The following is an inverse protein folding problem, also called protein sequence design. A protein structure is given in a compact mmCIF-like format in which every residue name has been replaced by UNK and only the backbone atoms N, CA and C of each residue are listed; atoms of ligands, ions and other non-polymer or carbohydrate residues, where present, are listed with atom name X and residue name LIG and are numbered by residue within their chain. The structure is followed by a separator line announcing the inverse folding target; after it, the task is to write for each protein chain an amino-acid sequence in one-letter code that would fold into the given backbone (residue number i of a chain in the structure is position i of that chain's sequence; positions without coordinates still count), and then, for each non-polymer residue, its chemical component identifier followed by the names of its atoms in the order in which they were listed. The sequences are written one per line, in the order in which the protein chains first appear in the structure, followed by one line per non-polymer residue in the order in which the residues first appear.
data_IF_171582979246
#
_entry.id   IF_171582979246
#
_cell.length_a   1.000
_cell.length_b   1.000
_cell.length_c   1.000
_cell.angle_alpha   90.00
_cell.angle_beta   90.00
_cell.angle_gamma   90.00
#
_symmetry.space_group_name_H-M   'P 1'
#
loop_
_entity.id
_entity.type
_entity.pdbx_description
1 polymer ?
#
# COMPACT_ATOMS: atom_id res chain seq x y z
N UNK A 1 18.39 -1.76 -1.08
CA UNK A 1 18.17 -0.49 -2.20
C UNK A 1 19.35 -0.46 -2.59
N UNK A 2 19.31 -0.41 -3.71
CA UNK A 2 20.24 0.51 -4.73
C UNK A 2 20.21 2.10 -4.52
N UNK A 3 20.76 3.16 -4.94
CA UNK A 3 20.63 4.25 -5.19
C UNK A 3 19.51 4.80 -6.08
N UNK A 4 20.11 4.01 -7.49
CA UNK A 4 18.89 3.89 -8.53
C UNK A 4 17.41 3.54 -7.95
N UNK A 5 17.28 2.65 -7.05
CA UNK A 5 16.01 2.03 -6.57
C UNK A 5 15.66 3.04 -5.69
N UNK A 6 15.95 3.76 -4.59
CA UNK A 6 15.56 4.35 -4.22
C UNK A 6 15.34 5.71 -4.48
N UNK A 7 15.35 6.49 -5.46
CA UNK A 7 15.00 7.49 -6.73
C UNK A 7 13.84 7.21 -7.38
N UNK A 8 13.65 5.64 -7.78
CA UNK A 8 12.54 5.15 -8.52
C UNK A 8 11.55 5.21 -7.81
N UNK A 9 11.59 4.75 -6.52
CA UNK A 9 10.96 4.72 -4.80
C UNK A 9 10.10 5.38 -5.07
N UNK A 10 11.16 7.08 -5.04
CA UNK A 10 10.94 8.34 -4.51
C UNK A 10 10.13 8.82 -6.04
N UNK A 11 10.65 8.59 -7.16
CA UNK A 11 9.61 9.53 -8.04
C UNK A 11 7.86 8.34 -8.08
N UNK A 12 7.87 6.86 -7.68
CA UNK A 12 6.74 6.31 -7.70
C UNK A 12 5.58 7.16 -6.53
N UNK A 13 6.51 7.64 -5.55
CA UNK A 13 5.73 8.04 -4.03
C UNK A 13 5.24 9.48 -4.40
N UNK A 14 5.97 10.63 -5.05
CA UNK A 14 5.47 11.70 -5.67
C UNK A 14 4.21 11.53 -6.89
N UNK A 15 4.29 10.56 -7.52
CA UNK A 15 3.38 10.51 -8.38
C UNK A 15 2.03 9.90 -7.53
N UNK A 16 2.12 9.04 -6.82
CA UNK A 16 0.52 8.52 -6.01
C UNK A 16 0.17 9.90 -4.92
N UNK A 17 1.23 10.81 -4.20
CA UNK A 17 0.60 11.78 -3.76
C UNK A 17 0.14 13.04 -4.52
N UNK A 18 1.06 13.15 -5.66
CA UNK A 18 0.10 13.94 -6.93
C UNK A 18 -1.34 13.45 -7.56
N UNK A 19 -1.86 12.52 -7.10
CA UNK A 19 -2.59 11.63 -7.22
C UNK A 19 -3.96 11.34 -6.51
N UNK A 20 -5.24 12.21 -5.95
CA UNK A 20 -6.11 11.69 -5.09
C UNK A 20 -6.74 10.41 -5.15
N UNK A 21 -6.60 10.08 -4.14
CA UNK A 21 -6.91 8.11 -3.42
C UNK A 21 -8.08 8.30 -2.33
N UNK A 22 -9.15 8.70 -2.42
CA UNK A 22 -9.86 8.79 -1.32
C UNK A 22 -10.46 7.82 -1.35
N UNK A 23 -10.73 6.87 -0.45
CA UNK A 23 -11.15 5.51 0.37
C UNK A 23 -12.72 5.41 -0.82
N UNK A 24 -12.85 4.64 -1.60
CA UNK A 24 -14.08 4.76 -2.48
C UNK A 24 -13.28 5.16 -4.19
N UNK A 25 -12.17 5.96 -3.97
CA UNK A 25 -12.29 6.52 -5.50
C UNK A 25 -10.69 6.40 -6.06
N UNK A 26 -10.18 5.28 -5.66
CA UNK A 26 -9.02 4.91 -5.54
C UNK A 26 -8.72 4.64 -7.26
N UNK A 27 -9.28 4.51 -7.97
CA UNK A 27 -8.86 3.96 -9.49
C UNK A 27 -7.81 4.64 -9.88
N UNK A 28 -7.42 5.74 -10.29
CA UNK A 28 -6.00 6.81 -10.61
C UNK A 28 -4.92 6.51 -10.17
N UNK A 29 -5.04 5.85 -8.97
CA UNK A 29 -3.67 5.31 -8.27
C UNK A 29 -3.46 4.15 -8.49
N UNK A 30 -5.05 3.58 -8.72
CA UNK A 30 -4.58 2.19 -9.24
C UNK A 30 -3.92 1.58 -10.66
N UNK A 31 -4.52 2.53 -11.56
CA UNK A 31 -3.91 3.01 -12.97
C UNK A 31 -2.45 2.90 -12.77
N UNK A 32 -2.12 3.96 -11.69
CA UNK A 32 -0.55 3.91 -11.59
C UNK A 32 0.05 2.96 -11.20
N UNK A 33 -0.53 2.07 -10.26
CA UNK A 33 0.62 0.62 -9.63
C UNK A 33 0.01 -0.39 -10.81
N UNK A 34 -0.85 -0.56 -11.14
CA UNK A 34 -0.70 -1.14 -12.52
C UNK A 34 0.13 -0.98 -13.77
N UNK A 35 0.39 0.33 -14.27
CA UNK A 35 1.75 0.73 -14.96
C UNK A 35 2.78 0.45 -14.17
N UNK A 36 3.06 0.71 -12.79
CA UNK A 36 4.31 0.42 -12.23
C UNK A 36 4.76 -1.62 -12.60
N UNK A 37 3.56 -2.40 -12.10
CA UNK A 37 4.10 -3.93 -12.31
C UNK A 37 3.93 -3.98 -13.95
N UNK A 38 3.49 -3.58 -14.65
CA UNK A 38 3.61 -3.88 -16.63
C UNK A 38 5.08 -3.59 -16.30
N UNK A 39 5.69 -2.51 -16.36
CA UNK A 39 6.98 -1.67 -16.07
C UNK A 39 8.00 -2.59 -15.94
N UNK A 40 7.47 -3.43 -14.90
CA UNK A 40 8.72 -4.40 -14.04
C UNK A 40 8.93 -5.79 -14.48
N UNK A 41 7.39 -5.78 -15.61
CA UNK A 41 7.49 -7.51 -15.89
C UNK A 41 6.78 -8.13 -14.67
N UNK A 42 6.24 -7.60 -14.09
CA UNK A 42 5.23 -8.40 -12.87
C UNK A 42 4.23 -8.72 -13.01
N UNK A 43 3.59 -9.99 -13.08
CA UNK A 43 2.02 -10.83 -13.60
C UNK A 43 1.56 -9.89 -11.90
N UNK A 44 0.07 -9.28 -12.20
CA UNK A 44 -0.55 -8.87 -11.36
C UNK A 44 -1.95 -9.51 -11.36
N UNK A 45 -2.90 -9.54 -10.25
CA UNK A 45 -4.31 -9.80 -9.94
C UNK A 45 -5.26 -8.32 -9.91
N UNK A 46 -6.45 -7.99 -9.99
CA UNK A 46 -7.05 -7.41 -9.88
C UNK A 46 -8.30 -7.77 -8.79
N UNK A 47 -8.74 -7.34 -8.25
CA UNK A 47 -10.39 -6.79 -7.86
C UNK A 47 -10.61 -5.83 -7.12
N UNK A 48 -11.95 -5.49 -7.57
CA UNK A 48 -11.93 -3.91 -7.49
C UNK A 48 -10.92 -2.77 -7.66
N UNK A 49 -10.83 -2.28 -6.31
CA UNK A 49 -9.35 -1.20 -6.43
C UNK A 49 -8.12 -2.43 -6.03
N UNK A 50 -8.16 -3.18 -5.33
CA UNK A 50 -7.07 -4.51 -4.85
C UNK A 50 -6.18 -4.76 -5.95
N UNK A 51 -5.12 -4.68 -5.93
CA UNK A 51 -4.07 -5.22 -6.98
C UNK A 51 -3.16 -6.03 -5.63
N UNK A 52 -2.60 -7.78 -6.40
CA UNK A 52 -1.71 -8.23 -6.16
C UNK A 52 -1.09 -9.10 -6.84
N UNK A 53 0.36 -9.58 -6.58
CA UNK A 53 1.17 -10.52 -7.64
C UNK A 53 1.73 -11.44 -6.53
N UNK A 54 2.35 -12.71 -6.72
CA UNK A 54 2.60 -13.90 -6.23
C UNK A 54 4.14 -13.67 -7.30
N UNK A 55 5.14 -14.04 -6.26
CA UNK A 55 6.64 -13.94 -6.62
C UNK A 55 6.71 -15.04 -8.23
N UNK A 56 7.29 -15.01 -8.91
CA UNK A 56 7.69 -15.37 -9.90
C UNK A 56 7.48 -16.87 -10.12
N UNK A 57 8.70 -17.53 -9.02
CA UNK A 57 8.44 -19.00 -8.78
C UNK A 57 7.90 -19.33 -7.47
N UNK A 58 6.67 -19.01 -7.01
CA UNK A 58 5.37 -19.24 -6.87
C UNK A 58 5.38 -20.93 -6.34
N UNK A 59 5.69 -21.94 -4.90
CA UNK A 59 6.29 -23.27 -4.97
C UNK A 59 4.59 -23.12 -3.43
N UNK A 60 3.42 -24.06 -3.51
CA UNK A 60 2.52 -24.15 -3.03
C UNK A 60 3.05 -25.18 -1.84
N UNK A 61 3.99 -25.38 -1.81
CA UNK A 61 4.67 -26.01 -0.60
C UNK A 61 6.03 -25.75 0.17
N UNK A 62 5.56 -24.28 0.22
CA UNK A 62 6.77 -23.29 0.78
C UNK A 62 5.37 -22.23 1.16
N UNK A 63 5.63 -22.15 2.69
CA UNK A 63 5.12 -21.19 3.59
C UNK A 63 5.27 -19.89 3.09
N UNK A 64 4.12 -19.14 3.16
CA UNK A 64 3.70 -17.83 2.20
C UNK A 64 3.70 -16.84 3.17
N UNK A 65 4.47 -15.29 2.55
CA UNK A 65 4.32 -13.89 3.58
C UNK A 65 3.70 -13.13 2.76
N UNK A 66 2.98 -12.89 3.08
CA UNK A 66 1.75 -11.32 2.41
C UNK A 66 2.76 -10.25 2.85
N UNK A 67 2.77 -9.67 1.70
CA UNK A 67 3.36 -7.75 2.12
C UNK A 67 2.37 -7.00 2.15
N UNK A 68 1.71 -6.24 2.62
CA UNK A 68 0.58 -5.51 2.78
C UNK A 68 0.80 -4.01 3.12
N UNK A 69 0.09 -3.09 1.95
CA UNK A 69 -0.25 -1.97 2.49
C UNK A 69 -1.57 -1.14 1.20
N UNK A 70 -1.88 0.01 2.21
CA UNK A 70 -2.85 0.44 1.39
C UNK A 70 -2.30 1.75 0.23
N UNK A 71 -3.22 2.01 -0.34
CA UNK A 71 -3.07 2.96 -1.37
C UNK A 71 -3.76 4.07 -1.30
N UNK A 72 -5.19 4.06 -0.31
CA UNK A 72 -5.81 5.33 -0.10
C UNK A 72 -6.07 6.21 0.81
N UNK A 73 -6.70 7.14 0.75
CA UNK A 73 -6.34 8.22 1.85
C UNK A 73 -7.12 8.52 2.92
N UNK A 74 -7.59 9.74 3.55
CA UNK A 74 -8.56 10.49 3.88
C UNK A 74 -8.52 11.47 3.88
N UNK A 75 -9.50 12.37 3.67
CA UNK A 75 -10.12 13.52 2.99
C UNK A 75 -8.86 14.65 4.06
N UNK A 76 -8.41 15.23 2.90
CA UNK A 76 -6.70 16.45 3.55
C UNK A 76 -8.04 16.86 4.88
N UNK A 77 -7.47 17.79 6.14
CA UNK A 77 -7.60 18.40 7.01
C UNK A 77 -7.52 19.80 6.44
N UNK A 78 -8.37 21.13 6.56
CA UNK A 78 -9.14 22.28 6.75
C UNK A 78 -7.47 23.01 7.18
N UNK A 79 -7.08 22.16 8.00
CA UNK A 79 -5.63 23.33 8.83
C UNK A 79 -4.81 22.65 7.72
N UNK A 80 -4.49 21.94 6.53
CA UNK A 80 -3.42 21.82 5.82
C UNK A 80 -2.79 23.01 5.35
N UNK A 81 -1.58 23.40 5.21
CA UNK A 81 -0.51 24.69 4.96
C UNK A 81 0.15 24.40 4.06
N UNK A 82 -0.36 23.37 3.42
CA UNK A 82 1.12 23.02 2.30
C UNK A 82 -0.41 22.07 1.27
N UNK A 83 -0.13 22.11 -0.20
CA UNK A 83 -1.10 21.78 -0.88
C UNK A 83 -0.96 20.10 -0.67
N UNK A 84 -2.24 19.53 -0.06
CA UNK A 84 -1.63 18.21 -0.02
C UNK A 84 -1.54 16.99 -1.01
N UNK A 85 -1.55 17.61 -2.25
CA UNK A 85 -1.67 16.59 -3.57
C UNK A 85 -0.01 17.27 -4.43
N UNK A 86 0.61 18.10 -3.87
CA UNK A 86 1.73 18.86 -4.37
C UNK A 86 3.36 18.09 -3.32
N UNK A 87 3.91 16.91 -3.34
CA UNK A 87 4.64 16.84 -2.81
C UNK A 87 5.95 17.62 -3.05
N UNK A 88 6.32 17.76 -1.42
CA UNK A 88 7.27 18.78 -1.02
C UNK A 88 8.84 17.44 -0.72
N UNK A 89 9.72 17.99 -1.59
CA UNK A 89 11.06 17.55 -0.98
C UNK A 89 11.81 17.91 0.08
N UNK A 90 11.95 18.21 1.18
CA UNK A 90 12.46 19.22 2.17
C UNK A 90 13.51 18.55 3.13
N UNK A 91 14.43 18.93 3.43
CA UNK A 91 15.33 18.21 4.51
C UNK A 91 15.17 16.58 4.68
N UNK A 92 15.80 16.18 3.81
CA UNK A 92 15.32 14.42 3.40
C UNK A 92 14.14 14.08 3.60
N UNK A 93 12.97 14.68 3.74
CA UNK A 93 11.71 14.67 3.82
C UNK A 93 10.40 14.57 2.48
N UNK A 94 9.35 13.86 2.51
CA UNK A 94 8.59 14.33 1.58
C UNK A 94 7.52 14.29 2.68
N UNK A 95 7.09 15.94 2.24
CA UNK A 95 5.48 16.04 2.72
C UNK A 95 4.58 15.67 1.52
N UNK A 96 3.27 15.85 1.57
CA UNK A 96 1.99 15.47 0.53
C UNK A 96 1.15 13.89 1.40
N UNK A 97 -0.25 14.18 1.20
CA UNK A 97 -1.20 13.51 1.80
C UNK A 97 -1.19 12.38 1.35
N UNK A 98 -1.12 11.10 2.19
CA UNK A 98 -0.04 9.89 2.22
C UNK A 98 1.01 9.86 1.78
N UNK A 99 2.15 10.69 2.13
CA UNK A 99 3.22 9.80 1.99
C UNK A 99 4.01 9.61 3.09
N UNK A 100 3.08 9.42 4.03
CA UNK A 100 3.21 8.25 5.32
C UNK A 100 2.44 7.18 5.95
N UNK A 101 1.09 8.06 5.34
CA UNK A 101 0.28 6.57 5.61
C UNK A 101 -0.69 6.83 4.34
N UNK A 102 -0.23 5.57 3.80
CA UNK A 102 0.94 4.75 3.53
C UNK A 102 1.87 4.31 2.43
N UNK A 103 1.87 5.71 1.74
CA UNK A 103 2.86 5.35 0.63
C UNK A 103 3.92 5.18 0.49
N UNK A 104 4.51 5.65 1.60
CA UNK A 104 5.79 5.13 1.92
C UNK A 104 6.39 3.78 2.35
N UNK A 105 5.33 3.38 3.16
CA UNK A 105 5.62 1.53 3.17
C UNK A 105 5.10 1.12 2.21
N UNK A 106 3.90 1.46 1.40
CA UNK A 106 3.52 1.01 0.21
C UNK A 106 4.47 0.93 -1.24
N UNK A 107 5.43 1.96 -1.12
CA UNK A 107 6.37 1.95 -2.59
C UNK A 107 7.71 1.16 -1.69
N UNK A 108 8.24 0.98 -0.70
CA UNK A 108 8.82 0.52 0.21
C UNK A 108 8.96 -1.13 -0.20
N UNK A 109 7.14 -1.73 0.32
CA UNK A 109 7.13 -3.17 0.17
C UNK A 109 7.14 -3.22 -1.26
N UNK A 110 6.79 -3.26 -1.91
CA UNK A 110 6.82 -2.64 -3.89
C UNK A 110 7.92 -3.12 -4.41
N UNK A 111 9.34 -1.78 -3.94
CA UNK A 111 10.63 -2.24 -4.45
C UNK A 111 11.17 -3.65 -3.52
N UNK A 112 10.90 -4.11 -2.49
CA UNK A 112 11.33 -4.91 -1.91
C UNK A 112 10.62 -6.35 -2.61
N UNK A 113 9.63 -6.22 -2.58
CA UNK A 113 8.91 -7.37 -3.91
C UNK A 113 9.69 -7.62 -5.39
N UNK A 114 9.32 -6.44 -6.01
CA UNK A 114 10.59 -6.46 -6.79
C UNK A 114 11.84 -6.63 -7.42
N UNK A 115 12.60 -6.52 -5.92
CA UNK A 115 13.91 -7.07 -5.75
C UNK A 115 13.93 -8.66 -5.54
N UNK A 116 13.13 -9.16 -5.11
CA UNK A 116 13.03 -10.75 -5.12
C UNK A 116 11.83 -11.46 -5.95
N UNK A 117 11.17 -10.69 -7.18
CA UNK A 117 10.41 -11.57 -7.83
C UNK A 117 11.07 -12.61 -8.27
N UNK A 118 11.91 -12.35 -9.05
CA UNK A 118 12.79 -13.78 -9.95
C UNK A 118 13.49 -14.06 -9.09
N UNK A 119 13.68 -14.34 -8.07
CA UNK A 119 14.54 -15.08 -6.97
C UNK A 119 13.95 -16.86 -6.90
N UNK A 120 15.00 -17.08 -7.46
CA UNK A 120 14.22 -18.83 -7.54
C UNK A 120 14.67 -20.08 -5.96
N UNK A 121 15.75 -19.27 -5.22
CA UNK A 121 16.39 -20.12 -4.39
C UNK A 121 15.69 -19.33 -2.79
N UNK A 122 14.71 -19.79 -3.01
CA UNK A 122 13.72 -18.65 -1.72
C UNK A 122 13.06 -20.03 -0.84
N UNK A 123 12.86 -19.73 0.43
CA UNK A 123 12.46 -20.85 1.80
C UNK A 123 11.17 -20.00 1.60
N UNK A 124 10.28 -19.31 1.24
CA UNK A 124 9.55 -18.61 1.30
C UNK A 124 8.51 -18.04 0.15
N UNK A 125 7.65 -17.95 -0.12
CA UNK A 125 6.87 -17.47 -1.10
C UNK A 125 6.49 -16.50 -0.63
N UNK A 126 6.32 -14.87 -1.58
CA UNK A 126 6.09 -13.57 -1.33
C UNK A 126 4.84 -13.55 -1.89
N UNK A 127 3.80 -12.79 -1.64
CA UNK A 127 2.71 -11.76 -2.47
C UNK A 127 2.93 -10.43 -1.75
N UNK A 128 2.76 -9.55 -2.99
CA UNK A 128 2.68 -8.00 -2.47
C UNK A 128 0.87 -7.95 -3.08
N UNK A 129 0.07 -7.63 -2.05
CA UNK A 129 -0.48 -6.53 -2.11
C UNK A 129 -1.30 -4.85 -1.84
N UNK A 130 -1.11 -4.44 -2.55
CA UNK A 130 -1.98 -3.32 -2.54
C UNK A 130 -3.23 -2.82 -2.27
N UNK A 131 -3.57 -2.93 -1.32
CA UNK A 131 -5.31 -2.45 -0.67
C UNK A 131 -5.97 -1.10 -0.75
N UNK A 132 -7.24 -1.26 -0.70
CA UNK A 132 -7.70 0.03 -1.04
C UNK A 132 -8.65 0.13 0.19
N UNK A 133 -9.61 1.52 0.67
CA UNK A 133 -10.66 0.87 1.66
C UNK A 133 -10.18 0.59 2.80
N UNK A 134 -8.76 0.72 3.28
CA UNK A 134 -8.15 0.59 4.75
C UNK A 134 -8.83 1.87 5.97
N UNK A 135 -8.41 2.90 5.09
CA UNK A 135 -9.15 4.21 6.12
C UNK A 135 -10.61 4.20 6.57
N UNK A 136 -11.27 3.29 5.96
CA UNK A 136 -12.48 2.92 6.07
C UNK A 136 -13.15 1.64 6.73
N UNK A 137 -12.08 0.91 6.85
CA UNK A 137 -12.33 -0.81 6.80
C UNK A 137 -13.11 -1.23 6.12
N UNK A 138 -13.05 -0.62 4.89
CA UNK A 138 -14.63 -1.09 3.69
C UNK A 138 -14.39 -2.38 3.52
N UNK A 139 -15.55 -2.88 3.13
CA UNK A 139 -15.65 -4.25 2.22
C UNK A 139 -15.10 -4.24 1.13
N UNK A 140 -14.59 -3.44 0.42
CA UNK A 140 -14.22 -4.25 -1.00
C UNK A 140 -12.46 -3.44 -0.90
N UNK A 141 -11.88 -4.00 0.59
CA UNK A 141 -11.20 -3.48 1.01
C UNK A 141 -9.88 -5.15 0.71
N UNK A 142 -9.09 -4.91 1.86
CA UNK A 142 -8.32 -6.50 1.45
C UNK A 142 -9.17 -7.59 2.32
N UNK A 143 -10.12 -7.46 2.98
CA UNK A 143 -11.03 -8.34 3.17
C UNK A 143 -11.49 -9.54 1.78
N UNK A 144 -11.73 -8.36 0.99
CA UNK A 144 -12.24 -8.91 -1.05
C UNK A 144 -11.94 -10.04 -1.34
N UNK A 145 -10.45 -9.64 -0.78
CA UNK A 145 -9.46 -10.34 -1.62
C UNK A 145 -8.81 -11.63 -0.81
N UNK A 146 -8.73 -11.53 0.92
CA UNK A 146 -8.31 -12.99 0.99
C UNK A 146 -8.68 -13.81 0.87
N UNK A 147 -9.84 -14.45 0.41
CA UNK A 147 -10.14 -15.66 -0.43
C UNK A 147 -9.60 -16.01 -1.77
N UNK A 148 -9.15 -15.23 -2.42
CA UNK A 148 -8.48 -15.45 -3.60
C UNK A 148 -6.83 -15.15 -3.49
N UNK A 149 -6.34 -15.16 -2.19
CA UNK A 149 -4.73 -14.96 -2.01
C UNK A 149 -4.58 -16.66 -1.86
N UNK A 150 -3.79 -17.32 -2.06
CA UNK A 150 -2.80 -18.70 -1.59
C UNK A 150 -3.02 -18.42 0.18
N UNK A 151 -2.68 -19.60 0.72
CA UNK A 151 -2.85 -20.29 2.06
C UNK A 151 -1.27 -19.20 2.44
N UNK A 152 -1.64 -18.00 3.44
CA UNK A 152 -1.10 -16.91 3.97
C UNK A 152 -0.78 -17.18 5.59
N UNK A 153 1.11 -17.46 5.53
CA UNK A 153 1.58 -18.13 6.82
C UNK A 153 1.75 -17.24 7.81
N UNK A 154 2.11 -16.27 7.26
CA UNK A 154 2.80 -14.43 8.11
C UNK A 154 2.51 -13.58 6.85
N UNK A 155 2.59 -12.70 7.45
CA UNK A 155 2.32 -11.34 7.16
C UNK A 155 2.97 -10.29 7.89
N UNK A 156 3.78 -8.81 6.39
CA UNK A 156 4.17 -7.99 7.38
C UNK A 156 3.15 -6.64 6.81
N UNK A 157 2.48 -6.13 7.16
CA UNK A 157 1.74 -4.77 6.94
C UNK A 157 2.51 -3.37 6.91
N UNK A 158 2.50 -2.59 5.64
CA UNK A 158 3.05 -1.55 6.02
C UNK A 158 2.24 -0.49 6.40
N UNK A 159 2.83 0.54 7.65
CA UNK A 159 2.16 1.26 8.25
C UNK A 159 2.88 2.08 8.97
N UNK A 160 3.03 3.55 9.01
CA UNK A 160 3.64 4.22 9.89
C UNK A 160 4.22 4.04 11.44
N UNK A 161 5.01 2.93 11.57
CA UNK A 161 5.18 2.50 12.94
C UNK A 161 6.87 3.14 13.41
N UNK A 162 6.88 4.26 13.37
CA UNK A 162 8.07 4.86 12.84
C UNK A 162 9.27 3.71 13.01
N UNK A 163 9.29 3.15 12.10
CA UNK A 163 10.27 1.44 12.03
C UNK A 163 10.23 0.75 13.25
N UNK A 164 8.98 1.05 14.40
CA UNK A 164 9.20 -0.24 15.02
C UNK A 164 8.32 -1.10 14.75
N UNK A 165 8.69 -2.42 15.21
CA UNK A 165 7.36 -3.45 14.68
C UNK A 165 6.43 -3.70 16.05
N UNK A 166 5.53 -3.04 15.24
CA UNK A 166 3.93 -3.13 15.94
C UNK A 166 3.46 -4.89 16.00
N UNK A 167 3.26 -5.47 17.24
CA UNK A 167 2.62 -7.45 16.86
C UNK A 167 1.58 -6.95 17.31
N UNK A 168 0.97 -6.25 18.22
CA UNK A 168 -0.53 -5.98 18.52
C UNK A 168 -1.09 -4.54 18.25
N UNK A 169 -2.35 -4.23 18.08
CA UNK A 169 -3.14 -3.01 17.72
C UNK A 169 -4.11 -2.75 18.66
N UNK A 170 -4.52 -1.94 19.67
CA UNK A 170 -5.90 -1.44 20.32
C UNK A 170 -6.85 -1.47 19.46
N UNK A 171 -7.78 -2.08 20.16
CA UNK A 171 -9.36 -1.98 19.22
C UNK A 171 -9.59 -0.04 19.17
N UNK A 172 -10.36 0.26 17.91
CA UNK A 172 -10.38 1.49 18.00
C UNK A 172 -12.13 1.17 17.88
N UNK A 173 -12.99 2.03 18.37
CA UNK A 173 -14.46 2.04 17.86
C UNK A 173 -15.04 3.78 18.21
N UNK A 174 -15.99 3.99 17.09
CA UNK A 174 -15.82 5.78 16.83
C UNK A 174 -18.05 5.52 16.77
N UNK A 175 -18.20 6.42 17.93
CA UNK A 175 -19.51 6.72 17.52
C UNK A 175 -19.89 8.29 17.10
N UNK A 176 -20.47 8.00 16.42
CA UNK A 176 -21.53 9.59 15.83
C UNK A 176 -22.40 9.62 16.37
N UNK A 177 -22.76 10.83 16.89
CA UNK A 177 -24.29 11.49 17.37
C UNK A 177 -24.88 12.46 16.87
N UNK A 178 -25.58 12.33 15.77
CA UNK A 178 -26.49 13.80 15.84
C UNK A 178 -27.74 14.27 16.55
N UNK A 179 -27.83 15.48 17.52
CA UNK A 179 -28.83 15.76 17.56
C UNK A 179 -29.16 16.46 16.84
N UNK A 180 -30.44 16.76 16.35
CA UNK A 180 -31.16 18.11 15.60
C UNK A 180 -31.81 18.58 16.94
N UNK A 181 -31.62 20.41 16.92
CA UNK A 181 -32.56 20.99 17.98
C UNK A 181 -33.62 21.18 16.59
N UNK A 182 -35.36 21.54 17.50
CA UNK A 182 -35.83 22.27 17.02
C UNK A 182 -35.62 23.74 16.67
#
# INVERSE_FOLDING_TARGET
MTDNQSKDAIKLLKKIIKTPSFSKKEENVVKILESWFKENGINYKRHFNNLWAENKYFNKKKPTILLNSHHDTVQPNKSYTIDPFYPIEKDGKIFGLGSNDAGGALVSLLYLFKSIYLSQKMNYNFIIACTAEEEIAGANGIKSILEKLPKIDFAIIGEPTLMKLSIAERGLIVFDAKIKGK
#
